data_IF_134335685262
#
_entry.id   IF_134335685262
#
_cell.length_a   1.000
_cell.length_b   1.000
_cell.length_c   1.000
_cell.angle_alpha   90.00
_cell.angle_beta   90.00
_cell.angle_gamma   90.00
#
_symmetry.space_group_name_H-M   'P 1'
#
loop_
_entity.id
_entity.type
_entity.pdbx_description
1 polymer ?
#
# COMPACT_ATOMS: atom_id res chain seq x y z
N UNK A 1 19.02 8.11 -12.33
CA UNK A 1 17.38 8.33 -11.37
C UNK A 1 18.01 7.22 -9.96
N UNK A 2 18.11 7.66 -8.92
CA UNK A 2 18.39 6.63 -7.74
C UNK A 2 17.22 6.78 -7.51
N UNK A 3 16.88 5.17 -7.54
CA UNK A 3 15.55 4.90 -6.62
C UNK A 3 16.08 5.22 -5.16
N UNK A 4 15.65 5.71 -4.35
CA UNK A 4 16.29 5.83 -2.94
C UNK A 4 16.37 4.26 -2.48
N UNK A 5 17.09 3.81 -2.10
CA UNK A 5 17.38 2.57 -1.15
C UNK A 5 17.02 2.77 -0.29
N UNK A 6 15.72 1.94 0.53
CA UNK A 6 15.21 1.86 1.20
C UNK A 6 15.92 1.59 2.62
N UNK A 7 16.75 1.13 2.84
CA UNK A 7 17.42 1.10 3.97
C UNK A 7 17.54 2.25 4.73
N UNK A 8 17.44 3.26 4.14
CA UNK A 8 17.35 4.63 4.92
C UNK A 8 16.13 5.45 5.10
N UNK A 9 14.80 4.28 5.22
CA UNK A 9 13.69 5.48 5.19
C UNK A 9 13.00 4.42 5.91
N UNK A 10 13.36 3.67 6.69
CA UNK A 10 12.98 3.05 8.39
C UNK A 10 12.70 4.68 9.38
N UNK A 11 12.10 5.24 9.89
CA UNK A 11 11.92 6.45 10.26
C UNK A 11 10.88 5.32 11.93
N UNK A 12 11.45 6.04 12.91
CA UNK A 12 10.89 5.02 14.31
C UNK A 12 9.87 6.57 14.67
N UNK A 13 8.50 5.71 14.21
CA UNK A 13 7.37 5.65 15.60
C UNK A 13 6.57 6.52 15.06
N UNK A 14 5.00 6.51 14.54
CA UNK A 14 4.18 6.54 15.60
C UNK A 14 2.74 6.09 15.90
N UNK A 15 2.08 5.89 16.91
CA UNK A 15 0.77 5.06 17.05
C UNK A 15 -0.11 4.65 16.30
N UNK A 16 -0.66 3.82 15.40
CA UNK A 16 -2.14 3.30 15.43
C UNK A 16 -1.57 1.87 14.61
N UNK A 17 -2.96 0.80 14.64
CA UNK A 17 -3.34 -0.40 14.61
C UNK A 17 -1.79 -1.49 14.60
N UNK A 18 -0.42 -1.05 14.10
CA UNK A 18 0.98 -1.95 14.53
C UNK A 18 1.42 -2.25 15.52
N UNK A 19 0.58 -2.92 16.98
CA UNK A 19 1.20 -3.08 18.36
C UNK A 19 2.46 -4.07 18.68
N UNK A 20 3.45 -3.86 17.06
CA UNK A 20 4.59 -4.73 17.01
C UNK A 20 5.94 -4.36 16.55
N UNK A 21 6.63 -3.59 17.41
CA UNK A 21 7.74 -3.29 17.45
C UNK A 21 8.69 -4.41 17.61
N UNK A 22 9.78 -4.66 16.51
CA UNK A 22 10.87 -4.41 16.71
C UNK A 22 11.00 -4.31 14.52
N UNK A 23 12.53 -4.38 13.92
CA UNK A 23 12.94 -2.51 13.45
C UNK A 23 12.51 -2.32 11.90
N UNK A 24 11.73 -2.71 11.32
CA UNK A 24 11.09 -2.31 10.04
C UNK A 24 10.23 -2.32 9.47
N UNK A 25 9.56 -0.93 9.51
CA UNK A 25 8.71 -0.10 9.29
C UNK A 25 8.74 1.02 8.65
N UNK A 26 7.61 1.27 7.65
CA UNK A 26 7.33 2.59 7.03
C UNK A 26 6.84 3.57 7.85
N UNK A 27 7.53 4.73 8.56
CA UNK A 27 6.36 5.27 9.03
C UNK A 27 5.08 6.05 8.74
N UNK A 28 4.77 6.49 9.06
CA UNK A 28 3.38 7.28 8.94
C UNK A 28 3.86 8.85 8.29
N UNK A 29 2.94 8.74 6.71
CA UNK A 29 3.86 10.31 6.05
C UNK A 29 5.11 9.92 5.58
N UNK A 30 6.35 9.01 5.85
CA UNK A 30 7.90 8.92 5.78
C UNK A 30 7.83 9.40 4.56
N UNK A 31 7.17 8.91 3.43
CA UNK A 31 7.64 9.12 1.82
C UNK A 31 6.31 10.16 1.16
N UNK A 32 5.45 10.63 1.82
CA UNK A 32 4.70 11.67 1.58
C UNK A 32 4.48 13.08 0.79
N UNK A 33 4.13 13.08 -0.75
CA UNK A 33 4.28 14.20 -1.49
C UNK A 33 5.64 14.01 -2.74
N UNK A 34 6.38 12.56 -1.92
CA UNK A 34 8.01 13.11 -2.54
C UNK A 34 7.74 13.27 -4.59
N UNK A 35 8.35 14.21 -4.44
CA UNK A 35 8.06 14.45 -5.98
C UNK A 35 8.76 13.98 -7.08
N UNK A 36 9.92 13.30 -6.41
CA UNK A 36 11.01 12.03 -7.51
C UNK A 36 10.58 11.01 -7.13
N UNK A 37 9.75 10.55 -6.47
CA UNK A 37 9.92 8.95 -6.53
C UNK A 37 8.67 7.85 -7.32
N UNK A 38 9.70 7.60 -8.38
CA UNK A 38 8.73 6.95 -9.31
C UNK A 38 8.50 5.10 -8.72
N UNK A 39 9.23 4.52 -8.11
CA UNK A 39 9.02 3.19 -7.68
C UNK A 39 9.78 3.18 -6.38
N UNK A 40 8.78 1.81 -5.71
CA UNK A 40 9.31 1.67 -4.38
C UNK A 40 9.38 -0.20 -4.91
N UNK A 41 11.12 -0.41 -4.13
CA UNK A 41 10.80 -1.91 -3.70
C UNK A 41 11.15 -2.13 -2.52
N UNK A 42 10.12 -2.65 -1.82
CA UNK A 42 10.30 -3.34 -0.67
C UNK A 42 10.05 -4.47 -0.42
N UNK A 43 10.29 -5.25 -1.50
CA UNK A 43 10.41 -6.63 -1.39
C UNK A 43 11.17 -7.52 -0.52
N UNK A 44 12.24 -6.95 -0.51
CA UNK A 44 13.98 -7.24 0.07
C UNK A 44 13.74 -7.12 1.87
N UNK A 45 12.57 -6.42 2.28
CA UNK A 45 12.50 -6.24 3.35
C UNK A 45 11.86 -7.24 4.34
N UNK A 46 12.05 -8.25 4.40
CA UNK A 46 11.34 -9.95 4.63
C UNK A 46 10.77 -9.39 5.72
N UNK A 47 10.93 -8.48 6.95
CA UNK A 47 10.81 -7.85 8.12
C UNK A 47 9.39 -6.99 8.29
N UNK A 48 9.58 -6.11 7.09
CA UNK A 48 8.15 -5.17 6.90
C UNK A 48 6.83 -6.02 6.73
N UNK A 49 5.68 -5.93 7.86
CA UNK A 49 4.63 -6.09 8.17
C UNK A 49 3.40 -5.38 8.03
N UNK A 50 3.78 -3.89 7.95
CA UNK A 50 2.91 -3.38 8.38
C UNK A 50 3.45 -1.81 7.16
N UNK A 51 2.59 -1.10 6.67
CA UNK A 51 3.20 0.22 5.57
C UNK A 51 2.35 1.80 7.06
N UNK A 52 2.97 2.18 7.22
CA UNK A 52 2.59 3.45 8.11
C UNK A 52 1.06 4.43 6.98
N UNK A 53 0.78 4.81 8.01
CA UNK A 53 -0.41 5.49 6.99
C UNK A 53 -0.14 6.59 6.52
N UNK A 54 -0.85 6.96 5.47
CA UNK A 54 -0.20 7.81 3.91
C UNK A 54 1.20 7.97 3.67
N UNK A 55 1.99 6.41 4.30
CA UNK A 55 3.78 6.43 3.87
C UNK A 55 3.90 7.15 2.51
N UNK A 56 2.92 7.03 1.34
CA UNK A 56 3.24 7.57 -0.39
C UNK A 56 2.20 8.47 -0.75
N UNK A 57 1.61 9.58 0.05
CA UNK A 57 0.31 9.79 -0.03
C UNK A 57 0.78 10.98 -1.21
N UNK A 58 -0.18 11.60 -2.04
CA UNK A 58 0.61 12.51 -2.75
C UNK A 58 1.89 12.34 -3.66
N UNK A 59 2.60 11.05 -4.17
CA UNK A 59 3.06 11.31 -5.11
C UNK A 59 3.07 11.26 -6.29
N UNK A 60 3.10 12.78 -6.62
CA UNK A 60 2.56 13.07 -8.14
C UNK A 60 3.41 12.07 -9.60
N UNK A 61 4.49 11.68 -9.09
CA UNK A 61 5.25 10.23 -10.32
C UNK A 61 5.59 9.12 -9.76
N UNK A 62 5.21 8.38 -8.90
CA UNK A 62 4.90 7.41 -8.13
C UNK A 62 3.59 6.29 -9.32
N UNK A 63 5.02 5.60 -10.05
CA UNK A 63 4.04 4.92 -10.82
C UNK A 63 4.14 3.15 -10.32
N UNK A 64 4.94 2.61 -9.32
CA UNK A 64 4.89 1.42 -9.17
C UNK A 64 5.28 0.90 -7.35
N UNK A 65 4.80 0.70 -6.63
CA UNK A 65 5.31 -0.44 -5.72
C UNK A 65 5.13 -1.82 -5.20
N UNK A 66 6.56 -2.30 -5.05
CA UNK A 66 6.79 -3.54 -4.77
C UNK A 66 6.39 -4.15 -3.25
N UNK A 67 5.78 -4.49 -2.66
CA UNK A 67 5.62 -4.95 -1.34
C UNK A 67 6.28 -6.51 -0.58
N UNK A 68 6.69 -6.85 0.22
CA UNK A 68 7.21 -8.02 0.49
C UNK A 68 6.18 -8.75 0.57
N UNK A 69 6.62 -10.22 0.19
CA UNK A 69 5.44 -11.13 1.01
C UNK A 69 4.84 -11.47 2.03
N UNK A 70 5.86 -11.00 3.11
CA UNK A 70 5.16 -11.03 4.64
C UNK A 70 4.60 -9.89 4.91
N UNK A 71 4.14 -8.90 3.90
CA UNK A 71 3.31 -7.44 4.54
C UNK A 71 1.80 -8.10 5.35
N UNK A 72 1.40 -7.62 6.16
CA UNK A 72 -0.04 -8.15 7.09
C UNK A 72 -0.84 -7.15 6.55
N UNK A 73 -0.83 -5.65 6.65
CA UNK A 73 -1.53 -5.12 6.79
C UNK A 73 -1.15 -3.53 5.72
N UNK A 74 -2.44 -3.19 4.85
CA UNK A 74 -1.50 -1.40 4.28
C UNK A 74 -2.78 -0.73 4.95
N UNK A 75 -2.06 0.43 5.72
CA UNK A 75 -2.73 1.16 6.70
C UNK A 75 -3.47 2.37 5.52
N UNK A 76 -4.40 2.92 6.40
CA UNK A 76 -5.33 4.49 6.15
C UNK A 76 -4.27 5.36 5.06
N UNK A 77 -4.83 5.06 4.05
CA UNK A 77 -4.40 6.27 2.33
C UNK A 77 -3.29 5.85 1.90
N UNK A 78 -2.44 4.79 2.52
CA UNK A 78 -0.76 4.36 2.03
C UNK A 78 -0.33 4.67 1.09
N UNK A 79 -0.96 4.79 -0.34
CA UNK A 79 -1.15 5.17 -1.81
C UNK A 79 -2.01 6.38 -2.52
N UNK A 80 -2.80 6.89 -1.20
CA UNK A 80 -3.79 8.12 -1.69
C UNK A 80 -3.00 9.34 -2.40
N UNK A 81 -3.86 9.70 -3.80
CA UNK A 81 -3.52 10.89 -3.97
C UNK A 81 -2.28 10.90 -5.31
N UNK A 82 -1.89 9.43 -5.61
CA UNK A 82 -0.67 8.97 -6.55
C UNK A 82 -1.51 8.91 -7.79
N UNK A 83 -1.66 9.94 -8.75
CA UNK A 83 -2.08 10.44 -10.16
C UNK A 83 -1.42 9.54 -11.13
N UNK A 84 -0.03 9.06 -10.96
CA UNK A 84 0.45 8.09 -12.07
C UNK A 84 0.72 7.05 -12.13
N UNK A 85 -0.08 5.97 -10.47
CA UNK A 85 -0.24 4.86 -10.23
C UNK A 85 -0.93 3.88 -11.22
N UNK A 86 -0.49 3.24 -11.80
CA UNK A 86 -1.38 2.97 -12.75
C UNK A 86 -1.59 1.16 -12.80
N UNK A 87 -1.22 0.46 -11.64
CA UNK A 87 -1.08 -0.98 -11.33
C UNK A 87 -0.67 -0.92 -9.46
N UNK A 88 -1.51 -2.11 -8.96
CA UNK A 88 -1.08 -2.77 -7.78
C UNK A 88 -1.00 -4.33 -7.81
N UNK A 89 -0.32 -4.56 -7.34
CA UNK A 89 0.15 -6.38 -7.13
C UNK A 89 0.16 -6.57 -5.97
N UNK A 90 -0.43 -6.74 -5.38
CA UNK A 90 -0.52 -7.60 -3.87
C UNK A 90 -0.82 -8.88 -3.90
N UNK A 91 -0.76 -9.47 -4.97
CA UNK A 91 -1.53 -10.83 -4.56
C UNK A 91 -0.21 -12.15 -4.65
N UNK A 92 1.01 -11.68 -3.99
CA UNK A 92 1.90 -11.95 -3.23
C UNK A 92 2.30 -11.61 -1.89
N UNK A 93 1.17 -11.03 -1.50
CA UNK A 93 1.36 -10.67 0.01
C UNK A 93 0.58 -11.79 0.89
N UNK A 94 0.85 -12.91 1.19
CA UNK A 94 -0.22 -13.81 1.38
C UNK A 94 -0.05 -13.75 3.33
N UNK A 95 0.53 -12.84 3.45
CA UNK A 95 -0.01 -12.69 4.84
C UNK A 95 -0.98 -11.45 4.89
N UNK A 96 -1.34 -10.98 3.90
CA UNK A 96 -1.83 -9.57 3.98
C UNK A 96 -3.17 -9.69 4.56
N UNK A 97 -3.77 -9.19 5.20
CA UNK A 97 -5.74 -9.59 6.38
C UNK A 97 -6.31 -8.46 5.79
N UNK A 98 -5.69 -6.69 6.06
CA UNK A 98 -6.38 -5.50 5.88
C UNK A 98 -6.15 -5.08 5.12
N UNK A 99 -6.96 -4.32 4.18
CA UNK A 99 -6.43 -2.94 3.72
C UNK A 99 -7.31 -1.69 3.84
N UNK A 100 -6.76 -0.76 4.45
CA UNK A 100 -7.28 0.49 5.20
C UNK A 100 -7.63 1.47 4.23
N UNK A 101 -8.74 2.02 5.40
CA UNK A 101 -10.01 3.14 4.91
C UNK A 101 -8.84 3.80 3.58
N UNK A 102 -9.38 4.06 2.29
CA UNK A 102 -8.96 4.62 1.27
C UNK A 102 -7.31 4.81 0.52
N UNK A 103 -6.38 3.36 0.78
CA UNK A 103 -5.42 3.20 0.74
C UNK A 103 -5.17 3.54 -1.17
N UNK A 104 -6.14 3.40 -1.75
CA UNK A 104 -5.72 3.81 -2.89
C UNK A 104 -6.89 4.69 -3.40
N UNK A 105 -7.35 6.02 -2.59
CA UNK A 105 -8.31 6.83 -2.83
C UNK A 105 -7.41 7.57 -4.15
N UNK A 106 -8.45 7.91 -4.71
CA UNK A 106 -7.65 9.33 -5.85
C UNK A 106 -6.53 9.33 -6.84
N UNK A 107 -6.32 7.66 -6.99
CA UNK A 107 -5.41 7.32 -7.83
C UNK A 107 -5.69 7.20 -9.42
N UNK A 108 -5.61 8.48 -10.00
CA UNK A 108 -6.54 9.08 -11.26
C UNK A 108 -6.17 7.80 -12.58
N UNK A 109 -4.93 6.85 -12.48
CA UNK A 109 -4.43 6.06 -13.34
C UNK A 109 -4.57 5.04 -13.11
N UNK A 110 -5.05 4.76 -11.87
CA UNK A 110 -5.24 3.26 -11.86
C UNK A 110 -6.12 2.27 -12.23
N UNK A 111 -5.47 1.53 -13.14
CA UNK A 111 -6.84 0.42 -14.06
C UNK A 111 -6.61 -1.29 -13.52
N UNK A 112 -5.95 -1.34 -12.51
CA UNK A 112 -6.01 -2.41 -12.07
C UNK A 112 -5.62 -2.99 -10.46
N UNK A 113 -5.78 -3.54 -9.73
CA UNK A 113 -6.07 -3.89 -8.19
C UNK A 113 -5.80 -5.84 -8.17
N UNK A 114 -4.78 -6.19 -8.09
CA UNK A 114 -4.85 -7.51 -7.96
C UNK A 114 -4.79 -7.80 -5.97
N UNK A 115 -5.32 -8.70 -5.49
CA UNK A 115 -5.22 -8.71 -4.26
C UNK A 115 -5.35 -10.23 -3.92
N UNK A 116 -4.24 -10.78 -2.63
CA UNK A 116 -4.20 -12.05 -2.30
C UNK A 116 -5.22 -13.04 -1.48
N UNK A 117 -5.23 -14.15 -1.15
CA UNK A 117 -6.59 -15.23 -1.16
C UNK A 117 -6.52 -14.43 0.30
N UNK A 118 -5.57 -14.57 0.98
CA UNK A 118 -5.53 -14.45 2.69
C UNK A 118 -6.27 -13.20 2.80
N UNK A 119 -6.97 -12.32 2.26
CA UNK A 119 -6.86 -11.07 2.43
C UNK A 119 -8.89 -11.24 2.86
N UNK A 120 -8.88 -10.09 4.44
CA UNK A 120 -10.46 -10.70 5.20
C UNK A 120 -10.58 -9.01 5.15
N UNK A 121 -10.50 -8.22 5.26
CA UNK A 121 -11.28 -7.15 4.95
C UNK A 121 -10.84 -5.84 4.03
N UNK A 122 -11.84 -5.21 3.26
CA UNK A 122 -11.42 -4.01 2.73
C UNK A 122 -12.20 -3.11 3.68
N UNK A 123 -11.40 -1.93 3.82
CA UNK A 123 -12.41 -0.47 4.63
C UNK A 123 -12.53 -0.10 3.77
N UNK A 124 -13.65 1.05 3.83
CA UNK A 124 -14.25 2.41 3.25
C UNK A 124 -13.35 2.71 2.28
N UNK A 125 -13.80 3.35 1.38
CA UNK A 125 -13.17 3.64 0.47
C UNK A 125 -11.78 3.52 -0.32
N UNK A 126 -11.42 2.34 0.22
CA UNK A 126 -9.90 1.80 -1.02
C UNK A 126 -9.78 2.01 -1.93
N UNK A 127 -10.68 2.39 -3.15
CA UNK A 127 -10.60 2.72 -4.50
C UNK A 127 -11.45 3.63 -4.83
N UNK A 128 -12.38 4.57 -3.91
CA UNK A 128 -13.05 6.21 -4.16
C UNK A 128 -11.94 6.61 -4.96
N UNK A 129 -12.62 7.46 -6.14
CA UNK A 129 -12.25 8.09 -7.01
C UNK A 129 -11.13 7.35 -7.94
N UNK A 130 -11.12 6.23 -8.50
CA UNK A 130 -10.19 5.52 -9.09
C UNK A 130 -11.13 5.49 -10.79
N UNK A 131 -11.37 6.67 -11.37
CA UNK A 131 -12.06 6.52 -12.69
C UNK A 131 -11.41 5.57 -14.11
N UNK A 132 -10.34 5.75 -13.90
CA UNK A 132 -9.82 4.28 -14.61
C UNK A 132 -9.68 2.75 -14.20
N UNK A 133 -9.95 2.31 -12.86
CA UNK A 133 -10.62 1.15 -12.28
C UNK A 133 -12.08 0.65 -12.92
N UNK A 134 -12.02 -0.42 -14.02
CA UNK A 134 -13.37 -0.58 -14.43
C UNK A 134 -13.64 -1.77 -13.89
N UNK A 135 -13.24 -2.39 -12.96
CA UNK A 135 -13.67 -3.76 -12.62
C UNK A 135 -12.71 -4.10 -11.72
N UNK A 136 -13.68 -4.24 -10.72
CA UNK A 136 -12.81 -4.78 -8.86
C UNK A 136 -12.79 -6.85 -9.23
N UNK A 137 -11.68 -7.37 -9.25
CA UNK A 137 -11.66 -8.42 -9.20
C UNK A 137 -11.29 -8.87 -7.89
N UNK A 138 -12.24 -9.61 -7.25
CA UNK A 138 -12.17 -10.22 -5.54
C UNK A 138 -12.50 -11.93 -6.17
N UNK A 139 -12.26 -12.36 -7.13
CA UNK A 139 -12.24 -13.69 -7.36
C UNK A 139 -11.11 -14.47 -6.32
N UNK A 140 -9.78 -14.26 -5.98
CA UNK A 140 -8.91 -14.53 -5.19
C UNK A 140 -9.62 -14.85 -4.10
N UNK A 141 -9.98 -13.59 -3.59
CA UNK A 141 -9.87 -13.19 -2.28
C UNK A 141 -11.21 -14.14 -1.57
N UNK A 142 -10.39 -15.85 -1.00
CA UNK A 142 -11.41 -16.42 -0.28
C UNK A 142 -11.82 -16.47 0.58
N UNK A 143 -10.99 -15.43 1.43
CA UNK A 143 -11.17 -15.58 3.17
C UNK A 143 -12.06 -14.04 3.22
N UNK A 144 -12.02 -13.19 2.22
CA UNK A 144 -12.75 -11.77 2.22
C UNK A 144 -14.38 -11.61 3.18
N UNK A 145 -14.37 -10.90 4.08
CA UNK A 145 -15.81 -11.49 4.97
C UNK A 145 -15.94 -9.81 5.14
N UNK A 146 -15.42 -8.54 5.20
CA UNK A 146 -15.74 -7.79 4.99
C UNK A 146 -15.71 -6.79 3.84
N UNK A 147 -16.51 -5.75 3.45
CA UNK A 147 -16.33 -4.75 2.16
C UNK A 147 -17.11 -3.59 2.64
N UNK A 148 -16.72 -2.35 2.99
CA UNK A 148 -17.27 -1.01 3.14
C UNK A 148 -17.14 -0.62 5.02
#
# INVERSE_FOLDING_TARGET
GIVPTVRHLVGTGSNFACDRQPPDEIGDYELAGSPTLVSVDLSQIASLRCVGAYAFRGCPVLESVVFPRGLEDILEGVLSDCPKLASVDLSACLSLRCVGEGAFHSCALLESVAFPSSLEAIDEGVLSRCPKLPHLDLSACVTLRRIG
#
